data_IF_207266287968
#
_entry.id   IF_207266287968
#
_cell.length_a   1.000
_cell.length_b   1.000
_cell.length_c   1.000
_cell.angle_alpha   90.00
_cell.angle_beta   90.00
_cell.angle_gamma   90.00
#
_symmetry.space_group_name_H-M   'P 1'
#
loop_
_entity.id
_entity.type
_entity.pdbx_description
1 polymer ?
#
# COMPACT_ATOMS: atom_id res chain seq x y z
N UNK A 1 -35.22 -11.71 16.83
CA UNK A 1 -34.62 -11.70 17.39
C UNK A 1 -33.04 -12.32 16.62
N UNK A 2 -31.94 -11.67 16.00
CA UNK A 2 -30.93 -12.48 15.79
C UNK A 2 -29.90 -12.91 16.91
N UNK A 3 -29.77 -13.73 17.48
CA UNK A 3 -28.52 -13.77 17.99
C UNK A 3 -27.06 -13.90 17.64
N UNK A 4 -26.55 -12.55 18.57
CA UNK A 4 -25.09 -12.89 17.98
C UNK A 4 -24.39 -13.65 18.27
N UNK A 5 -23.89 -14.15 17.40
CA UNK A 5 -22.67 -15.75 17.49
C UNK A 5 -21.48 -14.45 18.52
N UNK A 6 -21.03 -15.63 19.54
CA UNK A 6 -19.85 -14.78 20.08
C UNK A 6 -18.80 -15.50 19.24
N UNK A 7 -17.99 -15.15 18.43
CA UNK A 7 -16.65 -15.91 17.94
C UNK A 7 -16.01 -15.85 19.23
N UNK A 8 -15.12 -17.21 19.80
CA UNK A 8 -14.84 -17.95 20.35
C UNK A 8 -12.92 -17.75 19.75
N UNK A 9 -12.43 -17.31 20.80
CA UNK A 9 -11.39 -16.92 20.41
C UNK A 9 -10.52 -18.17 20.00
N UNK A 10 -9.30 -17.74 19.27
CA UNK A 10 -8.59 -18.92 18.37
C UNK A 10 -7.00 -19.10 19.16
N UNK A 11 -6.55 -20.48 19.80
CA UNK A 11 -5.61 -20.27 20.36
C UNK A 11 -4.30 -21.21 19.58
N UNK A 12 -3.19 -21.17 20.16
CA UNK A 12 -2.20 -21.49 19.02
C UNK A 12 -1.95 -22.92 19.75
N UNK A 13 -1.15 -23.25 19.07
CA UNK A 13 -1.10 -24.71 19.26
C UNK A 13 -0.34 -25.33 21.00
N UNK A 14 0.31 -24.09 21.03
CA UNK A 14 0.55 -23.92 23.04
C UNK A 14 -0.56 -23.19 23.57
N UNK A 15 -1.56 -23.63 23.39
CA UNK A 15 -2.61 -23.25 24.03
C UNK A 15 -2.73 -21.95 24.67
N UNK A 16 -1.61 -20.79 24.02
CA UNK A 16 -1.99 -19.44 24.50
C UNK A 16 -3.04 -18.56 23.30
N UNK A 17 -3.89 -17.61 24.22
CA UNK A 17 -4.63 -17.18 23.22
C UNK A 17 -3.61 -16.26 21.84
N UNK A 18 -4.04 -16.97 20.99
CA UNK A 18 -3.00 -16.53 19.61
C UNK A 18 -3.29 -14.54 19.59
N UNK A 19 -2.57 -14.43 19.69
CA UNK A 19 -2.47 -12.69 18.94
C UNK A 19 -2.62 -13.02 17.32
N UNK A 20 -4.08 -12.81 17.02
CA UNK A 20 -4.49 -13.33 16.05
C UNK A 20 -4.26 -12.50 14.88
N UNK A 21 -3.32 -11.50 15.00
CA UNK A 21 -2.86 -10.80 14.07
C UNK A 21 -2.10 -11.83 12.97
N UNK A 22 -2.71 -11.82 12.10
CA UNK A 22 -1.69 -12.74 10.66
C UNK A 22 -1.01 -11.03 9.84
N UNK A 23 0.12 -11.78 9.78
CA UNK A 23 0.62 -11.02 8.92
C UNK A 23 0.53 -11.59 7.39
N UNK A 24 0.49 -10.82 5.90
CA UNK A 24 0.12 -11.32 5.25
C UNK A 24 1.64 -12.11 4.40
N UNK A 25 2.58 -11.82 4.69
CA UNK A 25 3.42 -12.49 4.17
C UNK A 25 4.38 -12.49 5.46
N UNK A 26 4.73 -13.84 5.22
CA UNK A 26 6.65 -13.61 6.02
C UNK A 26 7.63 -14.72 5.32
N UNK A 27 9.15 -13.78 5.18
CA UNK A 27 9.78 -14.77 4.87
C UNK A 27 11.18 -14.68 5.17
N UNK A 28 12.42 -15.52 4.31
CA UNK A 28 13.72 -15.41 5.37
C UNK A 28 14.72 -15.50 4.69
N UNK A 29 15.76 -14.67 4.77
CA UNK A 29 16.75 -15.02 3.97
C UNK A 29 17.90 -15.64 4.41
N UNK A 30 18.17 -16.32 3.77
CA UNK A 30 19.45 -17.60 4.76
C UNK A 30 19.11 -18.55 4.90
N UNK A 31 19.44 -19.65 6.04
CA UNK A 31 19.68 -20.42 6.62
C UNK A 31 20.19 -19.87 8.05
N UNK A 32 18.91 -21.04 8.99
CA UNK A 32 19.52 -20.91 10.64
C UNK A 32 19.01 -19.88 11.50
N UNK A 33 19.53 -20.12 12.70
CA UNK A 33 18.97 -18.30 13.84
C UNK A 33 19.52 -17.21 13.12
N UNK A 34 20.42 -16.90 12.79
CA UNK A 34 20.80 -16.17 11.89
C UNK A 34 20.38 -15.51 10.65
N UNK A 35 19.37 -16.07 10.27
CA UNK A 35 18.91 -15.64 9.13
C UNK A 35 17.80 -14.45 9.22
N UNK A 36 18.06 -13.29 8.22
CA UNK A 36 17.25 -12.17 8.32
C UNK A 36 15.99 -12.67 7.77
N UNK A 37 14.77 -12.22 9.06
CA UNK A 37 13.29 -12.57 8.79
C UNK A 37 12.75 -10.70 8.38
N UNK A 38 11.73 -11.63 7.58
CA UNK A 38 10.85 -10.45 7.11
C UNK A 38 9.64 -10.08 6.86
N UNK A 39 9.05 -9.52 7.41
CA UNK A 39 7.26 -9.69 8.23
C UNK A 39 6.88 -8.75 7.09
N UNK A 40 5.89 -8.97 6.42
CA UNK A 40 5.38 -7.94 5.47
C UNK A 40 3.74 -7.75 5.55
N UNK A 41 2.96 -6.95 5.54
CA UNK A 41 2.18 -6.64 5.71
C UNK A 41 1.80 -6.10 4.30
N UNK A 42 0.67 -6.26 3.18
CA UNK A 42 0.46 -5.75 1.93
C UNK A 42 -0.73 -5.01 1.71
N UNK A 43 -1.15 -3.66 1.66
CA UNK A 43 -1.97 -3.29 0.95
C UNK A 43 -2.12 -2.67 -0.61
N UNK A 44 -3.54 -2.95 -0.60
CA UNK A 44 -3.61 -1.71 -2.24
C UNK A 44 -4.19 -0.28 -1.85
N UNK A 45 -3.82 0.32 -2.88
CA UNK A 45 -4.42 2.14 -2.34
C UNK A 45 -4.08 2.85 -3.76
N UNK A 46 -5.46 3.70 -4.51
CA UNK A 46 -5.52 4.15 -5.00
C UNK A 46 -5.22 5.88 -5.54
N UNK A 47 -4.77 6.14 -6.14
CA UNK A 47 -4.53 7.88 -6.20
C UNK A 47 -5.27 8.58 -7.40
N UNK A 48 -6.11 9.22 -7.40
CA UNK A 48 -7.18 9.48 -8.00
C UNK A 48 -6.43 10.70 -8.61
N UNK A 49 -5.37 11.47 -10.24
CA UNK A 49 -5.00 12.56 -9.95
C UNK A 49 -5.86 13.39 -11.40
N UNK A 50 -7.18 13.22 -11.51
CA UNK A 50 -7.65 14.08 -12.48
C UNK A 50 -7.74 15.17 -11.57
N UNK A 51 -7.66 16.67 -12.34
CA UNK A 51 -8.26 17.98 -11.81
C UNK A 51 -8.73 18.41 -10.99
N UNK A 52 -10.35 17.47 -10.57
CA UNK A 52 -11.29 17.69 -9.06
C UNK A 52 -10.87 16.69 -8.09
N UNK A 53 -9.85 16.14 -8.18
CA UNK A 53 -9.42 15.26 -7.26
C UNK A 53 -8.15 15.31 -6.12
N UNK A 54 -7.39 16.80 -6.13
CA UNK A 54 -6.54 17.85 -5.91
C UNK A 54 -5.15 16.40 -5.96
N UNK A 55 -5.25 15.65 -7.01
CA UNK A 55 -4.01 14.63 -6.64
C UNK A 55 -3.76 14.13 -5.54
N UNK A 56 -4.45 13.91 -4.59
CA UNK A 56 -4.23 13.82 -3.32
C UNK A 56 -4.75 12.04 -2.85
N UNK A 57 -4.50 11.23 -2.12
CA UNK A 57 -4.64 9.98 -1.41
C UNK A 57 -6.26 10.76 -0.81
N UNK A 58 -7.58 10.06 -0.80
CA UNK A 58 -8.57 9.90 0.08
C UNK A 58 -8.82 9.81 1.22
N UNK A 59 -9.67 10.03 2.20
CA UNK A 59 -9.49 9.60 3.65
C UNK A 59 -9.43 7.94 4.03
N UNK A 60 -9.95 7.32 3.15
CA UNK A 60 -9.84 5.80 3.43
C UNK A 60 -8.44 5.48 2.64
N UNK A 61 -7.80 5.80 2.29
CA UNK A 61 -6.44 5.32 2.04
C UNK A 61 -5.38 6.18 2.89
N UNK A 62 -5.68 7.08 3.15
CA UNK A 62 -4.67 7.82 4.14
C UNK A 62 -4.81 6.91 5.84
N UNK A 63 -6.33 6.24 5.72
CA UNK A 63 -6.31 5.31 6.91
C UNK A 63 -6.05 3.91 6.91
N UNK A 64 -6.20 3.65 5.31
CA UNK A 64 -5.21 2.53 5.45
C UNK A 64 -3.74 2.10 5.44
N UNK A 65 -3.22 3.47 5.04
CA UNK A 65 -1.76 3.91 5.69
C UNK A 65 -1.17 3.77 6.79
N UNK A 66 -2.33 4.86 7.61
CA UNK A 66 -1.91 4.82 9.21
C UNK A 66 -2.21 3.27 9.57
N UNK A 67 -3.09 2.44 9.68
CA UNK A 67 -3.54 1.05 9.81
C UNK A 67 -2.32 0.22 9.69
N UNK A 68 -1.42 0.43 8.34
CA UNK A 68 -0.47 -0.62 7.84
C UNK A 68 0.87 -0.14 8.27
N UNK A 69 1.04 1.30 8.98
CA UNK A 69 1.99 1.44 10.07
C UNK A 69 1.81 1.30 11.32
N UNK A 70 0.46 1.30 11.61
CA UNK A 70 0.07 0.63 13.53
C UNK A 70 0.26 -1.06 13.22
N UNK A 71 0.05 -1.57 12.29
CA UNK A 71 0.41 -3.17 12.39
C UNK A 71 1.82 -4.03 12.23
N UNK A 72 2.29 -2.89 11.21
CA UNK A 72 4.15 -2.85 11.55
C UNK A 72 4.49 -2.81 12.95
N UNK A 73 3.74 -1.51 13.20
CA UNK A 73 4.51 -1.23 14.42
C UNK A 73 4.03 -2.47 15.99
N UNK A 74 3.00 -2.62 15.30
CA UNK A 74 2.13 -3.66 16.81
C UNK A 74 3.04 -5.14 16.82
N UNK A 75 3.74 -5.89 15.35
CA UNK A 75 4.65 -6.55 14.54
C UNK A 75 5.98 -6.71 15.54
N UNK A 76 6.34 -5.29 15.86
CA UNK A 76 7.51 -5.23 16.45
C UNK A 76 7.59 -4.95 17.89
N UNK A 77 6.26 -5.45 18.59
CA UNK A 77 6.02 -5.22 19.82
C UNK A 77 6.30 -6.59 20.12
N UNK A 78 5.62 -7.76 19.61
CA UNK A 78 5.46 -8.97 19.42
C UNK A 78 6.66 -9.91 19.24
N UNK A 79 7.98 -8.90 19.80
CA UNK A 79 9.65 -9.86 19.81
C UNK A 79 9.53 -11.06 18.80
N UNK A 80 9.65 -10.82 17.96
CA UNK A 80 9.73 -11.07 16.49
C UNK A 80 11.28 -10.00 15.91
N UNK A 81 12.67 -11.06 16.14
CA UNK A 81 13.47 -10.35 15.13
C UNK A 81 13.31 -9.98 13.55
N UNK A 82 13.84 -8.90 13.23
CA UNK A 82 14.24 -9.00 12.08
C UNK A 82 13.71 -7.50 11.11
N UNK A 83 13.30 -7.30 9.93
CA UNK A 83 12.11 -6.02 9.43
C UNK A 83 11.11 -6.37 9.01
N UNK A 84 9.92 -5.18 9.72
CA UNK A 84 8.63 -5.49 9.53
C UNK A 84 8.20 -3.95 8.17
N UNK A 85 7.66 -4.63 7.45
CA UNK A 85 7.57 -3.85 6.66
C UNK A 85 5.73 -3.30 5.73
N UNK A 86 5.79 -2.80 5.49
CA UNK A 86 4.07 -2.20 5.05
C UNK A 86 4.41 -1.85 3.91
N UNK A 87 4.00 -3.11 2.68
CA UNK A 87 4.30 -2.70 1.28
C UNK A 87 2.64 -2.16 0.60
N UNK A 88 3.14 -1.21 -0.29
CA UNK A 88 1.27 -0.56 -1.18
C UNK A 88 1.63 -0.77 -2.46
N UNK A 89 1.12 -1.42 -3.06
CA UNK A 89 0.66 -1.47 -4.70
C UNK A 89 -0.33 0.12 -4.77
N UNK A 90 0.38 0.87 -5.09
CA UNK A 90 -0.58 1.93 -5.46
C UNK A 90 -0.77 2.52 -7.09
N UNK A 91 -2.32 2.17 -7.30
CA UNK A 91 -2.81 2.38 -8.48
C UNK A 91 -2.88 4.03 -8.72
N UNK A 92 -2.37 4.38 -9.51
CA UNK A 92 -2.21 6.10 -9.83
C UNK A 92 -3.23 5.98 -10.95
N UNK A 93 -4.45 6.81 -11.32
CA UNK A 93 -5.40 7.10 -12.15
C UNK A 93 -5.94 8.50 -12.72
N UNK A 94 -6.32 8.58 -13.59
CA UNK A 94 -6.89 9.63 -14.34
C UNK A 94 -7.72 9.21 -15.10
N UNK A 95 -9.28 10.17 -14.81
CA UNK A 95 -10.37 10.03 -16.34
C UNK A 95 -9.89 10.59 -17.38
N UNK A 96 -10.48 9.32 -18.43
CA UNK A 96 -10.00 9.70 -19.37
C UNK A 96 -10.15 11.03 -20.35
N UNK A 97 -10.97 12.03 -20.10
CA UNK A 97 -11.36 13.46 -20.15
C UNK A 97 -10.18 14.17 -19.86
N UNK A 98 -9.40 13.86 -18.71
CA UNK A 98 -8.19 14.16 -18.37
C UNK A 98 -7.14 13.65 -18.80
N UNK A 99 -6.06 14.07 -19.89
CA UNK A 99 -4.76 13.74 -20.22
C UNK A 99 -3.80 14.47 -19.63
N UNK A 100 -3.48 14.30 -18.44
CA UNK A 100 -2.15 14.57 -17.54
C UNK A 100 -0.92 15.01 -18.45
N UNK A 101 -0.62 16.12 -17.80
CA UNK A 101 0.59 16.64 -18.43
C UNK A 101 1.99 15.80 -17.78
N UNK A 102 3.22 15.78 -18.73
CA UNK A 102 4.50 15.40 -18.02
C UNK A 102 4.38 16.25 -16.70
N UNK A 103 4.60 17.39 -16.09
CA UNK A 103 5.23 17.93 -14.96
C UNK A 103 3.44 17.54 -14.01
N UNK A 104 2.83 17.17 -14.50
CA UNK A 104 1.67 16.90 -13.21
C UNK A 104 1.81 15.10 -13.30
N UNK A 105 2.57 14.13 -14.40
CA UNK A 105 2.98 13.13 -14.39
C UNK A 105 4.67 12.49 -12.99
N UNK A 106 5.29 13.99 -13.22
CA UNK A 106 6.44 13.44 -12.45
C UNK A 106 6.29 14.10 -11.63
N UNK A 107 5.27 14.55 -10.56
CA UNK A 107 5.51 15.35 -9.52
C UNK A 107 4.56 14.27 -8.35
N UNK A 108 3.66 12.93 -8.79
CA UNK A 108 3.17 11.99 -7.98
C UNK A 108 3.99 11.34 -7.58
N UNK A 109 4.72 10.57 -8.10
CA UNK A 109 5.84 9.72 -7.23
C UNK A 109 6.46 10.80 -5.87
N UNK A 110 6.74 11.44 -6.11
CA UNK A 110 7.46 12.64 -4.88
C UNK A 110 6.55 13.14 -3.98
N UNK A 111 5.06 13.38 -4.75
CA UNK A 111 3.86 13.46 -3.88
C UNK A 111 3.67 11.95 -2.61
N UNK A 112 4.01 10.91 -3.43
CA UNK A 112 3.56 9.65 -2.65
C UNK A 112 4.38 9.06 -1.67
N UNK A 113 6.30 9.79 -2.39
CA UNK A 113 7.11 9.19 -1.50
C UNK A 113 6.60 10.74 -0.16
N UNK A 114 6.41 11.73 -0.25
CA UNK A 114 6.46 12.35 0.56
C UNK A 114 5.42 12.12 1.98
N UNK A 115 4.28 11.53 1.58
CA UNK A 115 3.07 11.43 2.23
C UNK A 115 3.85 9.46 3.00
N UNK A 116 4.18 8.78 2.45
CA UNK A 116 4.97 7.74 2.83
C UNK A 116 5.77 8.12 4.08
N UNK A 117 6.46 8.98 3.54
CA UNK A 117 7.84 9.48 4.05
C UNK A 117 6.99 10.52 5.45
N UNK A 118 5.89 11.18 5.19
CA UNK A 118 5.31 11.39 6.47
C UNK A 118 5.12 11.04 7.65
N UNK A 119 5.34 11.28 8.79
CA UNK A 119 5.27 10.51 9.86
C UNK A 119 5.11 11.42 10.87
N UNK A 120 3.80 11.63 11.17
CA UNK A 120 3.26 12.52 12.59
C UNK A 120 3.91 12.00 14.27
N UNK A 121 4.81 11.12 14.06
CA UNK A 121 5.30 10.69 15.52
C UNK A 121 6.41 10.33 15.82
N UNK A 122 7.74 11.45 14.58
CA UNK A 122 8.78 11.70 15.95
C UNK A 122 9.96 10.94 16.38
N UNK A 123 9.55 9.28 15.70
CA UNK A 123 10.13 8.21 16.14
C UNK A 123 10.84 7.51 14.79
N UNK A 124 12.23 6.92 14.91
CA UNK A 124 13.39 6.05 13.86
C UNK A 124 12.74 5.09 12.85
N UNK A 125 11.67 5.11 11.75
CA UNK A 125 11.35 4.75 10.56
C UNK A 125 13.12 4.54 10.00
N UNK A 126 13.33 3.50 9.70
CA UNK A 126 14.46 3.44 8.56
C UNK A 126 14.35 3.78 7.40
N UNK A 127 12.87 4.00 6.74
CA UNK A 127 12.98 5.26 5.40
C UNK A 127 11.51 4.41 4.84
N UNK A 128 11.00 5.31 3.68
CA UNK A 128 10.05 4.84 2.79
C UNK A 128 10.79 4.57 1.40
N UNK A 129 10.38 3.86 0.85
CA UNK A 129 11.02 3.29 -0.73
C UNK A 129 9.89 3.30 -1.22
N UNK A 130 10.29 3.97 -2.55
CA UNK A 130 9.26 3.73 -4.02
C UNK A 130 10.21 3.44 -4.98
N UNK A 131 9.47 2.76 -5.71
CA UNK A 131 9.35 2.18 -7.08
C UNK A 131 8.43 2.26 -7.85
N UNK A 132 8.37 2.73 -9.22
CA UNK A 132 7.60 3.05 -10.45
C UNK A 132 7.48 2.42 -12.10
N UNK A 133 6.32 1.52 -11.93
CA UNK A 133 6.10 1.03 -13.09
C UNK A 133 5.56 1.68 -14.26
N UNK A 134 6.74 2.43 -14.74
CA UNK A 134 5.59 3.37 -15.99
C UNK A 134 5.17 3.12 -16.82
N UNK A 135 4.10 3.36 -16.99
CA UNK A 135 3.17 2.46 -18.10
C UNK A 135 2.15 3.68 -19.28
N UNK A 136 3.24 4.48 -19.46
CA UNK A 136 2.84 5.87 -20.38
C UNK A 136 3.30 5.42 -22.35
N UNK A 137 4.31 4.78 -22.07
CA UNK A 137 4.82 4.27 -23.03
C UNK A 137 4.11 3.42 -24.00
N UNK A 138 3.88 2.42 -22.82
CA UNK A 138 2.22 1.34 -23.50
C UNK A 138 1.61 1.46 -23.81
N UNK A 139 0.83 2.83 -23.03
CA UNK A 139 -0.39 3.54 -23.20
C UNK A 139 0.18 4.57 -24.51
N UNK A 140 0.74 5.05 -24.92
CA UNK A 140 1.31 5.66 -26.22
C UNK A 140 1.22 4.90 -27.79
N UNK A 141 2.04 3.42 -27.41
CA UNK A 141 1.72 2.79 -28.36
C UNK A 141 0.43 2.10 -28.69
N UNK A 142 -0.25 1.62 -27.95
CA UNK A 142 -1.86 1.59 -27.92
C UNK A 142 -2.94 1.81 -28.61
N UNK A 143 -2.68 3.12 -28.29
CA UNK A 143 -3.79 4.09 -28.53
C UNK A 143 -4.65 4.65 -27.42
N UNK A 144 -4.93 5.74 -27.17
CA UNK A 144 -5.98 6.35 -25.95
C UNK A 144 -6.89 5.38 -25.49
N UNK A 145 -7.14 4.68 -26.59
CA UNK A 145 -8.88 4.30 -26.59
C UNK A 145 -8.90 2.24 -26.11
N UNK A 146 -8.05 1.95 -26.34
CA UNK A 146 -7.37 0.58 -25.93
C UNK A 146 -6.71 0.49 -24.30
N UNK A 147 -6.41 1.61 -23.94
CA UNK A 147 -5.45 1.44 -22.46
C UNK A 147 -6.81 1.92 -21.29
N UNK A 148 -7.79 2.51 -21.62
CA UNK A 148 -9.19 2.55 -20.61
C UNK A 148 -9.78 1.31 -20.33
N UNK A 149 -9.49 1.33 -19.02
CA UNK A 149 -10.50 0.41 -18.26
C UNK A 149 -11.58 1.01 -17.75
N UNK A 150 -12.99 0.60 -18.58
CA UNK A 150 -14.42 0.87 -17.37
C UNK A 150 -14.61 -0.02 -16.84
N UNK A 151 -14.35 1.07 -15.51
CA UNK A 151 -15.59 0.28 -14.46
C UNK A 151 -16.48 0.18 -14.51
N UNK A 152 -17.30 -0.95 -14.30
CA UNK A 152 -18.61 -0.56 -14.17
C UNK A 152 -19.33 -0.54 -13.61
N UNK A 153 -18.91 0.01 -11.99
CA UNK A 153 -19.86 0.34 -11.15
C UNK A 153 -20.33 1.82 -10.95
N UNK A 154 -19.32 2.66 -11.74
CA UNK A 154 -19.58 4.44 -11.79
C UNK A 154 -19.86 4.80 -13.27
N UNK A 155 -19.54 4.10 -14.42
CA UNK A 155 -19.65 4.66 -15.55
C UNK A 155 -18.94 5.33 -16.21
N UNK A 156 -17.46 5.61 -15.67
CA UNK A 156 -16.19 6.12 -15.54
C UNK A 156 -15.22 5.57 -16.09
N UNK A 157 -14.71 5.86 -17.30
CA UNK A 157 -13.27 5.41 -18.06
C UNK A 157 -12.07 5.81 -17.23
N UNK A 158 -11.25 5.11 -16.97
CA UNK A 158 -10.56 5.69 -16.41
C UNK A 158 -9.05 4.83 -16.81
N UNK A 159 -8.16 5.42 -16.80
CA UNK A 159 -6.79 4.49 -17.25
C UNK A 159 -5.17 4.90 -15.81
N UNK A 160 -4.28 4.01 -16.37
CA UNK A 160 -3.36 3.85 -15.02
C UNK A 160 -1.97 4.40 -15.81
N UNK A 161 -1.52 5.37 -15.80
CA UNK A 161 -0.24 6.02 -16.11
C UNK A 161 1.11 5.21 -15.40
N UNK A 162 0.80 4.99 -13.96
CA UNK A 162 1.64 4.43 -12.95
C UNK A 162 1.16 3.46 -11.96
N UNK A 163 2.21 2.24 -11.47
CA UNK A 163 1.57 1.44 -10.24
C UNK A 163 2.98 1.84 -9.59
N UNK A 164 2.61 2.67 -8.30
CA UNK A 164 3.99 3.10 -7.73
C UNK A 164 4.02 1.77 -6.77
N UNK A 165 5.00 1.25 -6.20
CA UNK A 165 5.16 0.18 -5.59
C UNK A 165 5.84 0.81 -3.74
N UNK A 166 5.13 1.04 -3.08
CA UNK A 166 5.73 1.82 -2.01
C UNK A 166 5.76 1.00 -0.86
N UNK A 167 7.27 1.03 0.19
CA UNK A 167 7.36 0.67 1.52
C UNK A 167 7.49 0.97 2.23
N UNK A 168 7.10 0.80 3.58
CA UNK A 168 7.33 1.17 4.92
C UNK A 168 8.49 0.75 5.54
N UNK A 169 9.50 1.12 6.31
CA UNK A 169 10.67 0.27 7.10
C UNK A 169 10.48 0.30 8.49
N UNK A 170 10.37 -0.35 9.40
CA UNK A 170 10.66 -0.60 10.79
C UNK A 170 11.65 -1.74 10.82
N UNK A 171 12.34 -1.25 11.87
CA UNK A 171 13.60 -1.92 12.50
C UNK A 171 13.13 -2.73 13.75
#
# INVERSE_FOLDING_TARGET
MIAKAQKKPIKNAQGKDKNTRSVDLWCQLGKGEEALQIWIEHKYLWLNVSIKASAEFNTICLEIISQAREQIRDIKKLQFEGLKVATFAIQVYANKNHIMTNDELESVPEYIEAVLADYKDGRSYMGALCGVLDLRESIAKAGIEEIYHRYGDYDIEIYTPYVVFGAIVLE
#
